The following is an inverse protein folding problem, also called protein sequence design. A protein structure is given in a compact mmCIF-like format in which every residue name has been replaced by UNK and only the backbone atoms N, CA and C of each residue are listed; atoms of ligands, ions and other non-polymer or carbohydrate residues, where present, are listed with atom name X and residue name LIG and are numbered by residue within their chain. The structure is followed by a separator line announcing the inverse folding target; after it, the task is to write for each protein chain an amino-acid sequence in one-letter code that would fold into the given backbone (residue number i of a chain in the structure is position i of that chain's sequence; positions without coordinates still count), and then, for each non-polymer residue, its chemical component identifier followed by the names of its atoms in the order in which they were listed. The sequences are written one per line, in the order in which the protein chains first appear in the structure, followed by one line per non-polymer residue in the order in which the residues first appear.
data_IF_344441483528
#
_entry.id   IF_344441483528
#
_cell.length_a   1.000
_cell.length_b   1.000
_cell.length_c   1.000
_cell.angle_alpha   90.00
_cell.angle_beta   90.00
_cell.angle_gamma   90.00
#
_symmetry.space_group_name_H-M   'P 1'
#
loop_
_entity.id
_entity.type
_entity.pdbx_description
1 polymer ?
#
# COMPACT_ATOMS: atom_id res chain seq x y z
N UNK A 1 -5.33 -10.18 8.79
CA UNK A 1 -6.39 -9.48 7.80
C UNK A 1 -5.67 -8.92 6.80
N UNK A 2 -5.92 -9.28 5.97
CA UNK A 2 -4.40 -8.87 4.30
C UNK A 2 -4.56 -7.10 4.21
N UNK A 3 -3.60 -7.14 4.03
CA UNK A 3 -3.19 -5.32 4.08
C UNK A 3 -3.63 -4.94 2.56
N UNK A 4 -3.99 -5.73 1.81
CA UNK A 4 -5.17 -5.50 0.88
C UNK A 4 -6.48 -4.88 1.20
N UNK A 5 -6.97 -5.10 2.47
CA UNK A 5 -8.62 -4.68 2.96
C UNK A 5 -8.16 -3.64 3.30
N UNK A 6 -6.79 -3.57 4.19
CA UNK A 6 -6.87 -2.18 4.57
C UNK A 6 -6.96 -1.10 3.77
N UNK A 7 -6.24 -1.27 3.07
CA UNK A 7 -5.80 -0.24 1.61
C UNK A 7 -6.68 -0.20 0.55
N UNK A 8 -7.73 -0.81 0.79
CA UNK A 8 -9.12 -1.22 -0.38
C UNK A 8 -8.59 -1.66 -1.84
N UNK A 9 -7.64 -2.26 -1.30
CA UNK A 9 -7.11 -3.11 -3.08
C UNK A 9 -7.33 -4.85 -2.97
N UNK A 10 -8.23 -5.01 -2.12
CA UNK A 10 -9.21 -6.87 -2.01
C UNK A 10 -8.93 -6.76 -3.40
N UNK A 11 -9.62 -6.20 -4.43
CA UNK A 11 -10.00 -6.38 -6.01
C UNK A 11 -8.79 -6.22 -6.52
N UNK A 12 -7.82 -5.77 -6.08
CA UNK A 12 -6.71 -5.57 -7.50
C UNK A 12 -5.67 -7.71 -7.34
N UNK A 13 -5.43 -7.41 -8.73
CA UNK A 13 -4.46 -8.72 -8.91
C UNK A 13 -3.03 -8.75 -8.34
N UNK A 14 -2.56 -7.97 -6.94
CA UNK A 14 -1.26 -7.47 -6.75
C UNK A 14 -1.77 -8.50 -5.70
N UNK A 15 -0.01 -8.73 -5.20
CA UNK A 15 0.06 -9.27 -3.82
C UNK A 15 0.43 -8.31 -2.31
N UNK A 16 0.64 -8.63 -1.44
CA UNK A 16 0.66 -8.12 -0.14
C UNK A 16 2.21 -7.25 -0.16
N UNK A 17 2.80 -8.11 -0.57
CA UNK A 17 4.48 -8.13 -0.87
C UNK A 17 4.45 -6.84 -2.36
N UNK A 18 3.54 -7.01 -3.07
CA UNK A 18 3.84 -6.20 -3.95
C UNK A 18 4.00 -4.60 -3.73
N UNK A 19 3.07 -4.77 -2.92
CA UNK A 19 1.73 -3.46 -2.51
C UNK A 19 3.03 -2.79 -1.38
N UNK A 20 3.46 -3.36 -0.50
CA UNK A 20 4.62 -3.17 0.19
C UNK A 20 5.70 -2.89 -0.55
N UNK A 21 6.41 -3.44 -1.40
CA UNK A 21 7.61 -2.97 -2.14
C UNK A 21 6.80 -1.33 -2.98
N UNK A 22 5.79 -1.01 -3.50
CA UNK A 22 5.22 0.06 -3.92
C UNK A 22 5.38 1.28 -2.60
N UNK A 23 4.97 0.70 -1.52
CA UNK A 23 4.60 1.48 -0.52
C UNK A 23 6.19 1.70 -0.12
N UNK A 24 7.17 1.39 -0.59
CA UNK A 24 8.59 1.39 0.42
C UNK A 24 9.39 2.33 -0.89
N UNK A 25 9.16 1.80 -1.99
CA UNK A 25 9.55 2.54 -3.16
C UNK A 25 8.94 4.20 -3.36
N UNK A 26 7.83 4.72 -2.81
CA UNK A 26 7.33 5.80 -2.63
C UNK A 26 7.31 6.70 -1.24
N UNK A 27 8.46 6.19 -0.46
CA UNK A 27 8.76 6.31 0.71
C UNK A 27 10.13 6.92 0.53
N UNK A 28 11.03 5.98 -0.49
CA UNK A 28 12.44 6.45 -0.69
C UNK A 28 12.06 7.79 -1.68
N UNK A 29 10.93 7.48 -2.52
CA UNK A 29 10.72 8.92 -3.49
C UNK A 29 10.35 10.16 -2.99
N UNK A 30 10.41 9.78 -1.27
CA UNK A 30 9.54 11.23 -0.63
C UNK A 30 8.07 11.29 -1.69
N UNK A 31 7.59 10.34 -2.15
CA UNK A 31 6.14 10.80 -2.31
C UNK A 31 5.11 10.53 -1.49
N UNK A 32 4.31 11.66 -1.09
CA UNK A 32 2.91 11.79 -0.06
C UNK A 32 1.63 10.62 -0.50
N UNK A 33 1.94 10.46 -1.85
CA UNK A 33 0.83 9.21 -2.10
C UNK A 33 1.17 8.27 -3.56
N UNK A 34 0.64 7.45 -3.67
CA UNK A 34 0.40 6.22 -4.17
C UNK A 34 -0.85 5.91 -5.15
N UNK A 35 -0.88 5.91 -6.48
CA UNK A 35 -2.05 5.31 -7.42
C UNK A 35 -1.86 4.11 -7.38
N UNK A 36 -3.40 3.15 -7.21
CA UNK A 36 -3.62 2.08 -7.53
C UNK A 36 -4.45 2.09 -8.63
N UNK A 37 -4.28 2.22 -10.05
CA UNK A 37 -5.44 1.51 -10.87
C UNK A 37 -5.58 0.11 -11.95
N UNK A 38 -6.89 0.19 -11.66
CA UNK A 38 -7.02 -0.99 -12.49
C UNK A 38 -8.39 -0.76 -13.35
N UNK A 39 -8.44 -1.44 -14.41
CA UNK A 39 -9.65 -1.37 -15.75
C UNK A 39 -10.90 -0.86 -14.62
N UNK A 40 -11.26 -0.83 -13.82
CA UNK A 40 -12.56 -0.90 -12.94
C UNK A 40 -12.68 0.28 -11.70
N UNK A 41 -11.05 0.42 -11.44
CA UNK A 41 -11.20 1.16 -9.73
C UNK A 41 -9.79 2.01 -9.95
N UNK A 42 -9.44 2.89 -9.57
CA UNK A 42 -8.68 3.69 -8.92
C UNK A 42 -8.75 4.04 -7.41
N UNK A 43 -7.50 3.65 -6.65
CA UNK A 43 -7.47 3.73 -4.89
C UNK A 43 -6.20 4.77 -4.63
N UNK A 44 -6.24 5.47 -4.13
CA UNK A 44 -5.47 6.70 -4.09
C UNK A 44 -4.85 6.39 -2.51
N UNK A 45 -3.60 6.00 -2.03
CA UNK A 45 -2.81 5.72 -0.56
C UNK A 45 -2.08 6.70 -1.01
N UNK A 46 -3.02 7.99 0.82
CA UNK A 46 -1.77 8.86 1.01
C UNK A 46 -0.46 8.10 2.44
N UNK A 47 0.51 8.20 2.09
CA UNK A 47 1.77 7.37 3.13
C UNK A 47 1.65 8.14 4.10
N UNK A 48 1.36 9.43 4.23
CA UNK A 48 1.04 9.59 5.27
C UNK A 48 0.38 9.74 6.83
N UNK A 49 -0.65 8.68 5.97
CA UNK A 49 -2.02 7.86 6.55
C UNK A 49 -1.27 6.59 7.09
N UNK A 50 -0.39 6.31 6.34
CA UNK A 50 0.69 5.00 6.22
C UNK A 50 1.40 5.19 7.34
N UNK A 51 1.12 4.91 8.65
CA UNK A 51 2.42 5.09 9.15
C UNK A 51 3.68 4.11 8.91
N UNK A 52 4.48 4.30 8.60
CA UNK A 52 5.57 3.29 8.52
C UNK A 52 5.74 2.40 9.65
N UNK A 53 5.93 2.72 10.40
CA UNK A 53 5.92 1.96 12.05
C UNK A 53 4.54 1.01 12.54
N UNK A 54 3.28 1.63 11.72
CA UNK A 54 2.35 0.39 11.63
C UNK A 54 2.25 -0.74 10.80
N UNK A 55 3.24 -0.30 9.73
CA UNK A 55 3.04 -1.40 8.79
C UNK A 55 4.22 -2.39 8.62
N UNK A 56 5.07 -1.77 9.24
CA UNK A 56 6.48 -2.68 9.46
C UNK A 56 6.12 -3.76 10.71
N UNK A 57 5.47 -3.05 11.77
CA UNK A 57 4.77 -4.05 12.96
C UNK A 57 3.96 -5.18 12.49
N UNK A 58 3.44 -4.98 11.18
CA UNK A 58 2.14 -6.51 10.95
C UNK A 58 3.01 -7.35 9.98
N UNK A 59 4.52 -7.27 9.73
CA UNK A 59 5.32 -8.08 9.16
C UNK A 59 6.81 -8.71 9.67
N UNK A 60 6.79 -8.25 11.13
CA UNK A 60 7.72 -8.69 11.92
C UNK A 60 7.41 -10.11 13.63
N UNK A 61 5.77 -10.12 13.32
CA UNK A 61 5.00 -10.60 14.67
C UNK A 61 4.66 -12.22 13.92
#
# INVERSE_FOLDING_TARGET
MALKNLLGLESFPIGDSEIMRRIQEAYKQNLEEIEFSSEKRVVKIKLSKVSQEGITHWYTG
#
